data_IF_307172327471
#
_entry.id   IF_307172327471
#
_cell.length_a   1.000
_cell.length_b   1.000
_cell.length_c   1.000
_cell.angle_alpha   90.00
_cell.angle_beta   90.00
_cell.angle_gamma   90.00
#
_symmetry.space_group_name_H-M   'P 1'
#
loop_
_entity.id
_entity.type
_entity.pdbx_description
1 polymer ?
#
# COMPACT_ATOMS: atom_id res chain seq x y z
N UNK A 1 -11.72 -16.60 -8.03
CA UNK A 1 -10.95 -15.36 -7.68
C UNK A 1 -10.54 -15.28 -6.47
N UNK A 2 -9.89 -15.59 -5.76
CA UNK A 2 -9.67 -15.69 -4.39
C UNK A 2 -8.95 -14.48 -4.09
N UNK A 3 -9.75 -13.43 -2.97
CA UNK A 3 -9.40 -12.78 -2.35
C UNK A 3 -8.33 -12.65 -1.53
N UNK A 4 -6.94 -12.18 -1.49
CA UNK A 4 -6.02 -12.64 -0.97
C UNK A 4 -4.27 -11.94 -1.71
N UNK A 5 -4.73 -12.00 -3.02
CA UNK A 5 -3.13 -12.17 -3.46
C UNK A 5 -3.20 -10.70 -3.88
N UNK A 6 -3.66 -9.31 -4.01
CA UNK A 6 -3.20 -8.48 -4.59
C UNK A 6 -2.72 -7.27 -3.25
N UNK A 7 -2.46 -7.76 -1.80
CA UNK A 7 -2.35 -7.02 -0.75
C UNK A 7 -1.11 -7.72 -0.20
N UNK A 8 -0.67 -8.89 -0.49
CA UNK A 8 0.44 -9.64 0.21
C UNK A 8 1.81 -9.33 -0.33
N UNK A 9 1.75 -8.76 -1.70
CA UNK A 9 3.09 -8.62 -1.92
C UNK A 9 3.95 -7.48 -1.43
N UNK A 10 2.88 -6.14 -1.00
CA UNK A 10 3.47 -4.60 -0.60
C UNK A 10 3.13 -4.71 0.52
N UNK A 11 2.57 -5.55 1.45
CA UNK A 11 2.55 -6.03 2.85
C UNK A 11 3.79 -6.67 3.55
N UNK A 12 4.15 -7.78 2.91
CA UNK A 12 5.31 -8.37 2.82
C UNK A 12 6.44 -8.12 2.59
N UNK A 13 6.47 -6.85 1.30
CA UNK A 13 7.41 -6.66 0.70
C UNK A 13 8.17 -5.25 2.20
N UNK A 14 7.04 -4.40 2.39
CA UNK A 14 7.09 -3.54 3.28
C UNK A 14 7.34 -4.44 4.88
N UNK A 15 6.91 -5.00 5.43
CA UNK A 15 7.27 -6.19 5.92
C UNK A 15 8.90 -6.29 6.26
N UNK A 16 9.62 -6.60 4.97
CA UNK A 16 11.07 -7.22 5.00
C UNK A 16 11.82 -5.88 5.31
N UNK A 17 11.53 -4.86 4.41
CA UNK A 17 11.69 -3.55 4.50
C UNK A 17 12.26 -3.19 5.77
N UNK A 18 11.10 -3.39 6.74
CA UNK A 18 10.54 -2.68 8.52
C UNK A 18 11.01 -3.49 9.01
N UNK A 19 11.70 -4.89 8.80
CA UNK A 19 11.62 -6.10 9.25
C UNK A 19 12.97 -6.02 10.40
N UNK A 20 14.13 -5.09 10.88
CA UNK A 20 15.04 -5.00 11.73
C UNK A 20 14.59 -4.08 12.60
N UNK A 21 13.21 -3.50 12.73
CA UNK A 21 12.69 -2.43 13.33
C UNK A 21 11.83 -3.01 14.18
N UNK A 22 11.02 -4.17 13.79
CA UNK A 22 9.70 -4.62 14.56
C UNK A 22 9.53 -5.61 15.71
N UNK A 23 10.66 -5.73 16.13
CA UNK A 23 10.94 -5.98 17.58
C UNK A 23 11.22 -4.98 18.59
N UNK A 24 11.56 -3.65 17.89
CA UNK A 24 11.68 -2.57 18.73
C UNK A 24 10.59 -2.22 19.39
N UNK A 25 10.60 -1.33 20.62
CA UNK A 25 9.68 -0.48 20.95
C UNK A 25 9.22 0.79 20.05
N UNK A 26 8.05 1.42 20.43
CA UNK A 26 7.61 2.41 19.09
C UNK A 26 8.72 3.55 18.73
N UNK A 27 9.00 4.22 20.04
CA UNK A 27 10.03 5.19 19.93
C UNK A 27 11.18 5.18 18.83
N UNK A 28 11.84 3.75 19.10
CA UNK A 28 13.02 3.68 18.63
C UNK A 28 12.27 3.04 17.06
N UNK A 29 11.48 2.40 16.98
CA UNK A 29 10.84 1.89 15.68
C UNK A 29 10.50 2.75 14.89
N UNK A 30 9.72 4.04 15.28
CA UNK A 30 9.56 5.31 14.66
C UNK A 30 10.78 6.04 13.86
N UNK A 31 11.60 6.08 14.93
CA UNK A 31 12.64 6.64 15.06
C UNK A 31 13.82 6.20 13.49
N UNK A 32 14.04 4.92 13.28
CA UNK A 32 14.13 3.75 12.12
C UNK A 32 14.17 4.00 11.22
N UNK A 33 12.43 4.02 10.61
CA UNK A 33 11.79 4.23 9.71
C UNK A 33 12.31 5.36 9.35
N UNK A 34 12.11 7.00 9.96
CA UNK A 34 12.39 8.10 9.61
C UNK A 34 13.79 8.23 9.44
N UNK A 35 14.45 8.02 9.51
CA UNK A 35 15.95 7.48 9.14
C UNK A 35 16.19 6.63 7.73
N UNK A 36 15.83 5.43 7.28
CA UNK A 36 15.83 5.12 6.41
C UNK A 36 14.80 5.73 5.06
N UNK A 37 13.59 6.52 5.69
CA UNK A 37 12.88 7.04 4.62
C UNK A 37 13.81 8.64 4.21
N UNK A 38 14.31 8.93 4.93
CA UNK A 38 16.00 10.08 5.21
C UNK A 38 16.76 9.37 3.83
N UNK A 39 17.26 8.33 4.15
CA UNK A 39 18.40 7.69 2.92
C UNK A 39 17.77 7.53 1.89
N UNK A 40 16.57 7.21 1.45
CA UNK A 40 16.17 6.58 0.78
C UNK A 40 15.64 7.89 -0.65
N UNK A 41 15.03 8.94 -0.08
CA UNK A 41 14.57 10.14 -0.28
C UNK A 41 15.98 11.00 -0.76
N UNK A 42 17.22 10.97 0.15
CA UNK A 42 18.50 11.33 -0.55
C UNK A 42 18.88 10.42 -1.78
N UNK A 43 19.19 9.82 -1.66
CA UNK A 43 19.26 8.26 -2.79
C UNK A 43 18.61 8.52 -4.03
N UNK A 44 17.37 8.88 -4.50
CA UNK A 44 16.33 8.77 -5.34
C UNK A 44 16.36 9.77 -5.63
N UNK A 45 16.37 11.13 -5.03
CA UNK A 45 17.09 12.68 -5.56
C UNK A 45 18.24 12.87 -6.17
N UNK A 46 19.66 12.11 -5.38
CA UNK A 46 20.66 12.12 -6.19
C UNK A 46 20.68 11.24 -7.63
N UNK A 47 19.70 9.94 -7.20
CA UNK A 47 19.54 9.17 -9.03
C UNK A 47 18.75 10.36 -9.70
N UNK A 48 17.98 10.62 -9.15
CA UNK A 48 16.76 12.08 -9.92
C UNK A 48 17.38 13.06 -10.89
N UNK A 49 18.62 13.19 -10.18
CA UNK A 49 19.67 14.82 -10.86
C UNK A 49 20.44 13.80 -11.99
N UNK A 50 20.66 12.59 -12.58
CA UNK A 50 20.85 12.47 -13.10
C UNK A 50 19.84 12.34 -14.32
N UNK A 51 18.64 12.21 -14.11
CA UNK A 51 17.57 11.75 -15.50
C UNK A 51 18.02 13.14 -16.41
N UNK A 52 18.05 12.71 -17.67
CA UNK A 52 17.58 13.59 -18.87
C UNK A 52 16.44 13.55 -19.70
N UNK A 53 15.61 12.86 -18.79
CA UNK A 53 14.27 12.75 -19.72
C UNK A 53 13.63 13.21 -18.02
N UNK A 54 11.67 13.08 -18.54
CA UNK A 54 10.94 13.20 -17.30
C UNK A 54 10.61 12.31 -17.19
N UNK A 55 10.72 10.85 -17.70
CA UNK A 55 10.75 9.71 -16.53
C UNK A 55 12.44 8.57 -15.94
N UNK A 56 11.65 8.14 -14.82
CA UNK A 56 12.93 7.33 -14.70
C UNK A 56 13.33 6.58 -15.61
N UNK A 57 14.51 5.99 -15.88
CA UNK A 57 15.21 5.33 -16.51
C UNK A 57 14.52 3.81 -16.92
N UNK A 58 14.13 3.40 -15.77
CA UNK A 58 13.46 1.93 -16.04
C UNK A 58 12.20 2.14 -16.60
N UNK A 59 11.22 3.33 -16.55
CA UNK A 59 10.20 3.67 -17.38
C UNK A 59 10.41 4.34 -18.81
N UNK A 60 11.26 4.85 -18.49
CA UNK A 60 12.12 5.45 -20.13
C UNK A 60 12.31 3.63 -21.26
N UNK A 61 12.63 3.26 -20.93
CA UNK A 61 13.65 1.94 -21.61
C UNK A 61 11.64 1.41 -21.82
N UNK A 62 11.24 0.88 -20.67
CA UNK A 62 9.44 0.29 -21.20
C UNK A 62 9.23 1.24 -22.18
N UNK A 63 9.02 2.60 -22.09
CA UNK A 63 8.45 3.24 -23.35
C UNK A 63 9.01 2.94 -24.71
N UNK A 64 10.41 2.86 -24.35
CA UNK A 64 11.16 2.84 -25.45
C UNK A 64 10.76 1.55 -26.25
N UNK A 65 11.20 0.49 -25.59
CA UNK A 65 10.62 -0.78 -26.15
C UNK A 65 9.36 -0.87 -26.42
N UNK A 66 8.62 -0.47 -25.98
CA UNK A 66 6.55 -0.43 -26.60
C UNK A 66 6.89 0.34 -27.77
N UNK A 67 7.47 1.36 -27.85
CA UNK A 67 7.57 2.38 -28.84
C UNK A 67 8.20 1.15 -30.16
N UNK A 68 8.79 0.28 -30.07
CA UNK A 68 9.98 -0.21 -30.47
C UNK A 68 8.87 -1.47 -31.28
N UNK A 69 7.99 -1.84 -30.32
CA UNK A 69 7.43 -2.88 -30.74
C UNK A 69 5.76 -2.72 -31.86
N UNK A 70 5.87 -1.11 -30.86
CA UNK A 70 4.53 -0.92 -31.44
C UNK A 70 4.86 -0.23 -33.07
N UNK A 71 6.22 -0.35 -33.46
CA UNK A 71 6.53 0.56 -35.09
C UNK A 71 5.85 -0.68 -36.28
N UNK A 72 5.46 -1.94 -35.45
CA UNK A 72 4.89 -2.79 -36.84
C UNK A 72 3.08 -2.87 -36.43
N UNK A 73 2.90 -2.52 -35.82
CA UNK A 73 1.46 -2.68 -35.62
C UNK A 73 0.64 -1.42 -36.67
N UNK A 74 -0.16 -2.06 -36.96
CA UNK A 74 -1.91 -1.46 -38.01
C UNK A 74 -2.32 -0.83 -37.88
N UNK A 75 -2.81 0.51 -37.36
CA UNK A 75 -3.80 0.81 -36.74
C UNK A 75 -4.73 1.61 -38.13
N UNK A 76 -6.34 1.66 -37.46
CA UNK A 76 -7.26 1.48 -38.01
C UNK A 76 -8.42 2.73 -37.42
N UNK A 77 -8.70 3.63 -38.37
CA UNK A 77 -9.22 4.67 -37.39
C UNK A 77 -11.07 3.98 -37.55
N UNK A 78 -11.22 4.00 -36.49
CA UNK A 78 -12.73 3.85 -36.25
C UNK A 78 -13.70 5.01 -36.29
N UNK A 79 -13.16 5.74 -35.25
CA UNK A 79 -13.56 7.54 -35.39
C UNK A 79 -12.80 8.56 -35.00
N UNK A 80 -12.88 9.80 -34.51
CA UNK A 80 -12.25 10.69 -34.33
C UNK A 80 -11.28 10.35 -32.96
N UNK A 81 -11.47 9.55 -32.13
CA UNK A 81 -10.83 9.21 -31.19
C UNK A 81 -10.92 7.51 -30.31
N UNK A 82 -11.37 7.00 -31.17
CA UNK A 82 -11.08 5.65 -31.71
C UNK A 82 -10.61 5.32 -32.39
N UNK A 83 -9.71 3.98 -32.09
CA UNK A 83 -9.06 3.37 -33.15
C UNK A 83 -8.70 1.78 -32.85
N UNK A 84 -8.74 0.96 -33.77
CA UNK A 84 -8.76 -0.28 -34.01
C UNK A 84 -7.08 -0.39 -33.95
N UNK A 85 -6.24 -1.07 -33.26
CA UNK A 85 -4.77 -1.36 -32.78
C UNK A 85 -4.38 -2.97 -33.13
N UNK A 86 -3.63 -3.23 -34.17
CA UNK A 86 -3.38 -4.75 -34.52
C UNK A 86 -2.06 -4.72 -34.58
N UNK A 87 -2.32 -5.72 -32.84
CA UNK A 87 -1.04 -6.13 -31.52
C UNK A 87 -1.18 -7.67 -32.28
N UNK A 88 -0.53 -8.47 -31.17
CA UNK A 88 -0.77 -9.91 -31.13
C UNK A 88 -1.98 -10.24 -31.27
N UNK A 89 -2.92 -9.51 -30.82
CA UNK A 89 -4.47 -9.27 -30.95
C UNK A 89 -5.27 -8.37 -31.16
N UNK A 90 -6.35 -7.56 -32.19
CA UNK A 90 -7.17 -6.36 -31.84
C UNK A 90 -7.34 -5.92 -30.83
N UNK A 91 -6.96 -4.66 -30.67
CA UNK A 91 -7.70 -3.61 -29.55
C UNK A 91 -7.84 -2.75 -29.59
N UNK A 92 -9.32 -2.32 -29.58
CA UNK A 92 -9.91 -0.73 -29.34
C UNK A 92 -8.73 0.24 -28.06
N UNK A 93 -8.53 1.23 -28.46
CA UNK A 93 -8.06 2.39 -28.19
C UNK A 93 -8.67 3.79 -28.09
N UNK A 94 -9.56 4.22 -27.10
CA UNK A 94 -9.83 5.60 -27.02
C UNK A 94 -8.88 6.57 -26.42
N UNK A 95 -8.71 7.42 -27.30
CA UNK A 95 -7.49 8.11 -26.61
C UNK A 95 -7.79 9.31 -26.14
N UNK A 96 -9.64 9.88 -26.56
CA UNK A 96 -10.34 10.76 -25.30
C UNK A 96 -10.58 10.40 -24.21
N UNK A 97 -11.01 9.20 -23.83
CA UNK A 97 -11.38 8.54 -22.35
C UNK A 97 -10.04 7.82 -21.88
N UNK A 98 -9.01 7.73 -22.38
CA UNK A 98 -7.68 7.20 -22.22
C UNK A 98 -8.15 5.14 -21.74
N UNK A 99 -8.72 4.98 -22.74
CA UNK A 99 -9.45 3.88 -22.48
C UNK A 99 -8.67 2.54 -23.58
N UNK A 100 -8.52 0.77 -23.50
CA UNK A 100 -7.77 0.68 -24.04
C UNK A 100 -8.90 -0.86 -23.99
N UNK A 101 -9.02 -1.56 -24.48
CA UNK A 101 -9.82 -3.18 -24.16
C UNK A 101 -9.32 -4.00 -23.84
N UNK A 102 -8.22 -4.06 -23.77
CA UNK A 102 -6.83 -4.50 -23.14
C UNK A 102 -7.14 -4.52 -21.62
N UNK A 103 -8.19 -3.31 -21.05
CA UNK A 103 -7.59 -2.92 -19.91
C UNK A 103 -5.95 -2.63 -19.12
N UNK A 104 -5.23 -2.48 -19.68
CA UNK A 104 -3.91 -2.07 -18.62
C UNK A 104 -4.10 -1.23 -18.94
N UNK A 105 -4.18 0.20 -19.65
CA UNK A 105 -4.12 1.42 -19.43
C UNK A 105 -4.88 2.01 -18.04
N UNK A 106 -6.18 1.08 -17.53
CA UNK A 106 -6.87 1.28 -16.41
C UNK A 106 -6.38 0.77 -15.06
N UNK A 107 -5.73 -0.35 -15.04
CA UNK A 107 -5.09 -1.18 -13.99
C UNK A 107 -3.68 -0.12 -13.79
N UNK A 108 -2.75 0.36 -14.59
CA UNK A 108 -1.79 0.87 -14.34
C UNK A 108 -1.76 2.35 -13.38
N UNK A 109 -2.70 3.04 -13.44
CA UNK A 109 -3.35 4.30 -12.93
C UNK A 109 -2.24 5.19 -13.78
N UNK A 110 -1.55 4.79 -14.06
CA UNK A 110 -0.74 5.96 -15.39
C UNK A 110 -1.41 7.47 -15.87
N UNK A 111 -2.60 6.83 -16.31
CA UNK A 111 -3.91 7.71 -17.04
C UNK A 111 -4.36 8.65 -16.56
N UNK A 112 -4.80 8.89 -14.91
CA UNK A 112 -5.51 9.65 -13.96
C UNK A 112 -4.32 10.90 -14.02
N UNK A 113 -4.18 11.63 -14.88
CA UNK A 113 -3.50 12.98 -14.18
C UNK A 113 -5.23 13.76 -13.80
N UNK A 114 -4.63 14.13 -12.46
CA UNK A 114 -5.73 14.95 -11.46
C UNK A 114 -6.94 15.10 -12.32
N UNK A 115 -8.03 14.32 -11.78
CA UNK A 115 -9.36 13.93 -11.91
C UNK A 115 -10.19 15.20 -12.85
N UNK A 116 -10.86 15.33 -13.59
CA UNK A 116 -11.89 15.49 -14.17
C UNK A 116 -13.09 15.19 -13.19
N UNK A 117 -13.40 16.13 -12.09
CA UNK A 117 -14.71 16.27 -11.23
C UNK A 117 -13.74 17.62 -10.52
N UNK A 118 -14.94 18.57 -10.48
CA UNK A 118 -14.76 19.82 -9.61
C UNK A 118 -15.31 19.47 -8.38
N UNK A 119 -13.93 19.41 -7.81
CA UNK A 119 -14.16 19.83 -6.49
C UNK A 119 -12.57 20.33 -5.41
N UNK A 120 -12.25 21.43 -5.21
CA UNK A 120 -11.49 22.24 -4.63
C UNK A 120 -10.11 21.47 -3.86
N UNK A 121 -9.01 21.91 -4.38
CA UNK A 121 -8.23 21.49 -3.34
C UNK A 121 -7.31 19.95 -2.89
N UNK A 122 -6.86 19.33 -3.57
CA UNK A 122 -5.27 19.08 -3.05
C UNK A 122 -5.48 17.73 -2.58
N UNK A 123 -6.46 16.91 -1.94
CA UNK A 123 -6.69 16.22 -0.28
C UNK A 123 -6.73 14.99 -1.51
N UNK A 124 -5.85 13.74 -1.26
CA UNK A 124 -5.97 12.93 -1.14
C UNK A 124 -6.47 12.19 -0.41
N UNK A 125 -8.32 12.11 -0.74
CA UNK A 125 -9.05 10.79 0.19
C UNK A 125 -9.14 9.35 0.01
N UNK A 126 -8.40 9.56 1.53
CA UNK A 126 -7.85 8.00 1.66
C UNK A 126 -9.46 7.10 0.89
N UNK A 127 -8.82 6.05 -0.02
CA UNK A 127 -9.62 5.04 -0.91
C UNK A 127 -10.82 4.74 0.57
N UNK A 128 -12.30 4.61 -0.19
CA UNK A 128 -13.46 4.01 0.60
C UNK A 128 -12.99 2.93 0.87
N UNK A 129 -12.31 2.33 2.19
CA UNK A 129 -12.26 1.08 2.35
C UNK A 129 -12.91 0.33 3.37
N UNK A 130 -13.86 -0.03 3.18
CA UNK A 130 -14.31 -0.80 4.34
C UNK A 130 -13.45 -1.12 4.81
N UNK A 131 -13.76 -1.44 6.44
CA UNK A 131 -12.72 -2.03 7.51
C UNK A 131 -13.26 -3.21 7.04
N UNK A 132 -12.28 -4.23 6.72
CA UNK A 132 -12.55 -5.84 6.92
C UNK A 132 -12.38 -6.51 8.18
N UNK A 133 -13.36 -6.76 8.75
CA UNK A 133 -13.79 -7.69 9.87
C UNK A 133 -12.29 -7.87 10.24
N UNK A 134 -11.79 -7.46 11.76
CA UNK A 134 -10.33 -7.39 12.37
C UNK A 134 -10.24 -9.36 12.52
N UNK A 135 -9.24 -9.25 12.73
CA UNK A 135 -8.66 -10.66 12.89
C UNK A 135 -9.45 -11.25 14.23
N UNK A 136 -10.03 -12.48 14.18
CA UNK A 136 -10.30 -12.57 15.49
C UNK A 136 -9.67 -12.62 16.57
N UNK A 137 -10.11 -12.60 18.02
CA UNK A 137 -9.26 -12.22 18.93
C UNK A 137 -8.50 -13.44 19.15
N UNK A 138 -7.29 -13.35 19.19
CA UNK A 138 -6.52 -14.56 19.09
C UNK A 138 -6.35 -14.85 20.83
N UNK A 139 -6.87 -15.82 21.28
CA UNK A 139 -7.02 -15.65 22.34
C UNK A 139 -5.56 -16.66 22.95
N UNK A 140 -4.87 -15.80 24.16
CA UNK A 140 -2.95 -16.17 24.33
C UNK A 140 -3.18 -17.52 24.86
N UNK A 141 -2.08 -18.57 23.85
CA UNK A 141 -2.13 -19.61 24.22
C UNK A 141 -0.92 -19.33 25.52
N UNK A 142 -1.62 -19.81 26.80
CA UNK A 142 -0.64 -20.20 28.07
C UNK A 142 0.71 -21.47 27.63
N UNK A 143 1.80 -20.77 28.58
CA UNK A 143 2.90 -21.48 28.42
C UNK A 143 2.68 -22.50 30.17
N UNK A 144 2.95 -23.27 29.54
CA UNK A 144 3.07 -24.73 30.96
C UNK A 144 3.79 -23.91 31.80
N UNK A 145 3.35 -23.91 32.71
CA UNK A 145 3.59 -23.26 34.35
C UNK A 145 3.37 -21.59 34.71
N UNK A 146 2.67 -20.89 33.71
CA UNK A 146 1.78 -19.58 33.89
C UNK A 146 0.91 -19.45 35.30
N UNK A 147 1.57 -19.56 36.69
CA UNK A 147 0.76 -19.43 37.23
C UNK A 147 0.31 -18.12 37.53
N UNK A 148 -0.97 -17.94 37.73
CA UNK A 148 -1.75 -16.49 37.44
C UNK A 148 -1.88 -15.79 38.56
N UNK A 149 -0.79 -14.93 39.92
CA UNK A 149 -0.89 -14.25 40.78
C UNK A 149 -1.91 -14.07 40.95
N UNK A 150 -3.22 -14.71 42.20
CA UNK A 150 -4.09 -14.08 43.35
C UNK A 150 -3.96 -12.75 43.12
N UNK A 151 -4.85 -11.60 42.76
CA UNK A 151 -5.24 -10.84 43.12
C UNK A 151 -5.67 -10.16 44.13
N UNK A 152 -4.62 -9.42 44.91
CA UNK A 152 -4.43 -8.69 46.18
C UNK A 152 -5.07 -7.27 46.26
N UNK A 153 -6.15 -7.16 47.29
CA UNK A 153 -6.21 -5.64 47.55
C UNK A 153 -5.58 -4.74 47.74
N UNK A 154 -5.13 -3.81 47.05
CA UNK A 154 -5.00 -2.36 47.43
C UNK A 154 -5.55 -1.95 48.83
N UNK A 155 -6.32 -1.90 49.20
CA UNK A 155 -6.66 -1.40 50.24
C UNK A 155 -6.64 -2.59 51.68
N UNK A 156 -6.88 -3.39 51.42
CA UNK A 156 -6.28 -4.53 52.64
C UNK A 156 -5.62 -5.35 52.62
N UNK A 157 -4.56 -5.50 51.45
CA UNK A 157 -4.07 -6.92 50.87
C UNK A 157 -4.63 -7.90 51.03
N UNK A 158 -5.71 -8.41 51.01
CA UNK A 158 -6.59 -9.67 51.43
C UNK A 158 -6.65 -9.97 49.69
N UNK A 159 -6.20 -11.55 49.47
CA UNK A 159 -6.31 -12.24 47.97
C UNK A 159 -8.02 -12.40 47.73
N UNK A 160 -8.10 -12.09 46.42
CA UNK A 160 -9.26 -12.55 45.87
C UNK A 160 -10.70 -11.24 45.58
N UNK A 161 -10.34 -10.12 45.86
CA UNK A 161 -11.25 -8.73 45.33
C UNK A 161 -9.99 -7.36 45.01
N UNK A 162 -10.71 -6.63 44.38
CA UNK A 162 -10.07 -5.65 44.39
C UNK A 162 -10.23 -4.44 44.73
N UNK A 163 -9.73 -3.15 45.16
CA UNK A 163 -10.29 -1.79 46.24
C UNK A 163 -11.49 -1.52 45.87
N UNK A 164 -12.06 -1.75 44.66
CA UNK A 164 -13.43 -1.31 44.13
C UNK A 164 -14.75 -2.18 44.83
N UNK A 165 -14.16 -3.31 45.34
CA UNK A 165 -15.11 -4.31 45.90
C UNK A 165 -14.94 -4.65 47.17
N UNK A 166 -14.11 -3.56 48.02
CA UNK A 166 -13.28 -3.75 48.84
C UNK A 166 -14.39 -3.47 49.70
N UNK A 167 -14.93 -4.27 50.88
CA UNK A 167 -16.16 -4.20 52.03
C UNK A 167 -15.35 -3.62 53.51
N UNK A 168 -13.93 -3.92 53.57
CA UNK A 168 -12.70 -2.99 54.17
C UNK A 168 -13.17 -1.66 54.86
N UNK A 169 -14.06 -1.22 55.58
CA UNK A 169 -13.99 -0.06 56.35
C UNK A 169 -12.11 0.40 57.21
N UNK A 170 -12.07 1.86 56.39
CA UNK A 170 -10.56 2.34 57.38
C UNK A 170 -11.15 2.48 58.61
#
# INVERSE_FOLDING_TARGET
>A
MRYGEMANSLAESFNNWVGVFRDLPVLPLIEGIRQKLMVLNSQRRFEAEKWTTVLCPEMETRLCENAEAGRTWAVRRSNCTVFEVFADYSVMVDLEQRTCSCRLWQIDDIGKGLGSNGSAAGVLLPPITKRPAGRPPTKRIKVFGEFKRPLKCSRCSVAGHNRKTCKAII
#
